data_IF_030570259062
#
_entry.id   IF_030570259062
#
_cell.length_a   1.000
_cell.length_b   1.000
_cell.length_c   1.000
_cell.angle_alpha   90.00
_cell.angle_beta   90.00
_cell.angle_gamma   90.00
#
_symmetry.space_group_name_H-M   'P 1'
#
loop_
_entity.id
_entity.type
_entity.pdbx_description
1 polymer ?
#
# COMPACT_ATOMS: atom_id res chain seq x y z
N UNK A 1 -7.30 0.76 11.80
CA UNK A 1 -6.32 -0.67 11.69
C UNK A 1 -5.29 -0.58 10.39
N UNK A 2 -4.06 -0.87 10.96
CA UNK A 2 -2.92 -0.97 9.74
C UNK A 2 -3.87 -2.15 8.88
N UNK A 3 -3.36 -1.85 7.86
CA UNK A 3 -3.53 -3.16 6.93
C UNK A 3 -2.47 -2.77 5.51
N UNK A 4 -2.18 -4.17 5.21
CA UNK A 4 -0.92 -4.16 3.68
C UNK A 4 -1.25 -4.96 2.63
N UNK A 5 -0.98 -4.73 1.52
CA UNK A 5 -1.33 -5.07 0.24
C UNK A 5 -0.08 -5.08 -0.52
N UNK A 6 0.67 -6.17 -1.11
CA UNK A 6 1.67 -6.76 -1.75
C UNK A 6 1.36 -6.72 -3.29
N UNK A 7 2.68 -6.40 -4.58
CA UNK A 7 2.44 -6.17 -5.23
C UNK A 7 4.29 -5.19 -5.73
N UNK A 8 4.46 -5.66 -7.25
CA UNK A 8 5.61 -5.42 -7.54
C UNK A 8 6.03 -4.24 -8.46
N UNK A 9 6.98 -3.12 -8.25
CA UNK A 9 7.69 -2.41 -8.88
C UNK A 9 7.62 -2.72 -10.68
N UNK A 10 6.83 -1.79 -11.26
CA UNK A 10 7.27 -2.12 -12.88
C UNK A 10 8.63 -2.34 -13.49
N UNK A 11 8.95 -2.42 -14.53
CA UNK A 11 10.18 -1.78 -15.01
C UNK A 11 10.37 -0.39 -15.45
N UNK A 12 9.05 -0.15 -15.32
CA UNK A 12 9.23 1.20 -16.28
C UNK A 12 9.78 2.59 -15.03
N UNK A 13 10.91 2.79 -15.45
CA UNK A 13 11.70 3.17 -14.31
C UNK A 13 12.32 4.23 -15.09
N UNK A 14 12.46 5.80 -14.43
CA UNK A 14 13.44 6.59 -15.13
C UNK A 14 14.63 7.33 -13.92
N UNK A 15 16.06 7.67 -14.13
CA UNK A 15 16.87 8.19 -13.31
C UNK A 15 16.99 9.46 -14.14
N UNK A 16 16.85 10.44 -12.55
CA UNK A 16 17.15 11.97 -13.29
C UNK A 16 18.36 12.36 -13.07
N UNK A 17 18.62 13.59 -13.96
CA UNK A 17 20.00 13.98 -13.72
C UNK A 17 21.02 14.16 -12.75
N UNK A 18 20.21 14.44 -11.15
CA UNK A 18 20.68 13.89 -10.06
C UNK A 18 21.30 12.90 -9.35
N UNK A 19 20.27 11.81 -10.18
CA UNK A 19 20.60 10.34 -10.05
C UNK A 19 19.28 9.85 -8.90
N UNK A 20 17.69 10.59 -8.65
CA UNK A 20 16.89 10.09 -8.09
C UNK A 20 16.43 9.00 -9.42
N UNK A 21 15.19 8.28 -8.40
CA UNK A 21 14.96 7.34 -9.26
C UNK A 21 12.96 7.23 -9.39
N UNK A 22 12.49 7.31 -10.53
CA UNK A 22 11.59 7.54 -10.65
C UNK A 22 10.68 5.98 -11.14
N UNK A 23 9.48 5.66 -10.46
CA UNK A 23 9.37 4.05 -10.91
C UNK A 23 7.70 4.76 -11.20
N UNK A 24 7.57 4.10 -12.37
CA UNK A 24 6.04 4.83 -13.03
C UNK A 24 5.34 3.60 -13.20
N UNK A 25 3.96 4.29 -12.84
CA UNK A 25 2.64 3.22 -12.94
C UNK A 25 2.88 1.95 -12.14
N UNK A 26 3.26 2.17 -10.92
CA UNK A 26 3.46 1.25 -9.94
C UNK A 26 2.24 0.76 -9.29
N UNK A 27 1.31 -0.29 -9.09
CA UNK A 27 0.51 -0.54 -8.67
C UNK A 27 0.74 -0.83 -6.75
N UNK A 28 -0.07 0.41 -6.44
CA UNK A 28 0.02 0.10 -4.40
C UNK A 28 -0.98 -0.40 -4.05
N UNK A 29 -2.33 -0.46 -4.75
CA UNK A 29 -3.73 -1.33 -3.73
C UNK A 29 -4.15 -1.46 -4.95
N UNK A 30 -5.18 -2.87 -4.79
CA UNK A 30 -6.55 -3.33 -5.50
C UNK A 30 -7.79 -3.65 -5.00
N UNK A 31 -8.69 -3.65 -5.66
CA UNK A 31 -9.72 -4.35 -5.26
C UNK A 31 -9.68 -5.86 -5.23
N UNK A 32 -10.45 -6.51 -4.54
CA UNK A 32 -10.80 -7.75 -4.27
C UNK A 32 -11.06 -8.51 -2.80
N UNK A 33 -10.48 -9.97 -3.21
CA UNK A 33 -11.13 -10.86 -1.34
C UNK A 33 -9.23 -11.18 -1.21
N UNK A 34 -9.44 -11.49 -0.12
CA UNK A 34 -8.39 -11.76 1.02
C UNK A 34 -8.17 -12.25 2.44
N UNK A 35 -7.77 -13.61 2.29
CA UNK A 35 -8.03 -14.00 3.70
C UNK A 35 -7.39 -13.71 5.00
N UNK A 36 -8.12 -13.47 5.77
CA UNK A 36 -7.16 -12.52 7.00
C UNK A 36 -7.30 -13.78 8.16
N UNK A 37 -6.69 -13.31 9.15
CA UNK A 37 -7.21 -14.65 10.77
C UNK A 37 -7.68 -13.28 11.33
N UNK A 38 -8.77 -13.98 12.23
CA UNK A 38 -10.01 -13.07 12.76
C UNK A 38 -8.53 -12.21 13.56
N UNK A 39 -7.73 -12.30 14.43
CA UNK A 39 -6.84 -11.15 14.98
C UNK A 39 -6.33 -10.56 14.28
N UNK A 40 -6.17 -10.36 13.10
CA UNK A 40 -5.73 -9.38 12.15
C UNK A 40 -6.79 -8.32 12.38
N UNK A 41 -8.19 -8.66 12.17
CA UNK A 41 -9.45 -7.50 12.27
C UNK A 41 -9.84 -7.14 13.46
N UNK A 42 -9.13 -7.71 14.37
CA UNK A 42 -9.37 -6.87 16.23
C UNK A 42 -10.26 -7.90 16.59
N UNK A 43 -10.48 -9.10 16.05
CA UNK A 43 -11.17 -10.03 16.70
C UNK A 43 -10.72 -10.74 18.15
N UNK A 44 -11.66 -11.06 18.87
CA UNK A 44 -11.03 -12.34 20.64
C UNK A 44 -11.89 -13.38 19.97
N UNK A 45 -11.33 -14.04 21.51
CA UNK A 45 -12.09 -15.31 21.36
C UNK A 45 -11.37 -16.26 20.59
N UNK A 46 -12.93 -17.10 20.56
CA UNK A 46 -13.07 -18.23 19.45
C UNK A 46 -12.55 -17.59 17.74
N UNK A 47 -12.86 -16.50 17.46
CA UNK A 47 -12.90 -15.86 16.07
C UNK A 47 -11.47 -15.03 15.60
N UNK A 48 -10.53 -15.22 17.00
CA UNK A 48 -9.38 -14.76 16.48
C UNK A 48 -8.59 -15.48 15.74
N UNK A 49 -8.26 -17.23 15.81
CA UNK A 49 -7.89 -17.67 14.98
C UNK A 49 -8.17 -18.61 13.89
N UNK A 50 -9.42 -18.06 13.28
CA UNK A 50 -10.57 -18.00 12.06
C UNK A 50 -9.99 -17.21 10.60
N UNK A 51 -9.91 -17.99 9.91
CA UNK A 51 -9.80 -17.40 8.38
C UNK A 51 -10.99 -16.77 8.20
N UNK A 52 -10.54 -15.41 7.36
CA UNK A 52 -12.09 -14.65 7.31
C UNK A 52 -11.72 -13.84 6.14
N UNK A 53 -12.94 -13.79 5.32
CA UNK A 53 -12.32 -13.78 3.79
C UNK A 53 -13.14 -12.01 3.88
N UNK A 54 -12.34 -11.43 3.65
CA UNK A 54 -12.07 -9.74 3.48
C UNK A 54 -12.23 -9.38 2.42
N UNK A 55 -13.20 -8.37 2.24
CA UNK A 55 -13.27 -8.00 0.67
C UNK A 55 -12.77 -6.29 0.89
N UNK A 56 -11.85 -6.12 -0.46
CA UNK A 56 -11.66 -4.70 -0.53
C UNK A 56 -12.48 -3.99 -1.81
N UNK A 57 -14.12 -3.62 -1.53
CA UNK A 57 -15.02 -2.97 -2.62
C UNK A 57 -13.71 -1.97 -3.09
N UNK A 58 -14.17 -2.14 -4.65
CA UNK A 58 -13.85 -1.04 -5.33
C UNK A 58 -14.59 0.63 -5.46
N UNK A 59 -15.76 0.62 -4.82
CA UNK A 59 -16.31 2.34 -4.22
C UNK A 59 -15.31 2.69 -3.36
N UNK A 60 -14.69 1.56 -2.22
CA UNK A 60 -13.89 1.91 -1.02
C UNK A 60 -12.32 2.52 -1.42
N UNK A 61 -11.98 1.28 -2.53
CA UNK A 61 -10.99 1.49 -2.89
C UNK A 61 -10.12 2.86 -3.44
N UNK A 62 -11.13 3.22 -4.10
CA UNK A 62 -11.13 4.43 -5.31
C UNK A 62 -11.62 5.47 -4.81
N UNK A 63 -12.14 5.46 -3.90
CA UNK A 63 -12.90 6.77 -3.37
C UNK A 63 -12.01 7.75 -3.25
N UNK A 64 -12.45 9.17 -3.62
CA UNK A 64 -11.96 10.15 -3.60
C UNK A 64 -11.04 10.34 -2.38
N UNK A 65 -11.44 10.22 -1.46
CA UNK A 65 -10.56 9.95 -0.09
C UNK A 65 -9.93 9.23 0.02
N UNK A 66 -10.20 8.05 -0.24
CA UNK A 66 -8.85 6.86 -0.23
C UNK A 66 -7.89 7.12 -0.76
N UNK A 67 -8.06 7.70 -2.28
CA UNK A 67 -7.14 7.56 -3.26
C UNK A 67 -6.44 9.56 -2.79
N UNK A 68 -6.76 9.73 -2.86
CA UNK A 68 -6.26 11.56 -2.27
C UNK A 68 -5.53 10.87 -0.64
N UNK A 69 -5.58 10.29 -0.02
CA UNK A 69 -4.89 9.63 1.22
C UNK A 69 -3.53 9.15 0.69
N UNK A 70 -3.12 8.75 -0.34
CA UNK A 70 -1.87 8.20 -0.56
C UNK A 70 -1.18 9.29 -1.45
N UNK A 71 -1.91 10.30 -1.82
CA UNK A 71 -1.14 11.16 -2.50
C UNK A 71 -0.06 11.87 -1.79
N UNK A 72 1.39 12.12 -1.95
CA UNK A 72 2.42 12.81 -1.10
C UNK A 72 2.99 11.48 -0.21
N UNK A 73 2.42 10.46 0.03
CA UNK A 73 2.56 9.50 1.36
C UNK A 73 4.24 8.99 1.37
N UNK A 74 5.08 8.63 2.35
CA UNK A 74 6.14 8.58 2.23
C UNK A 74 6.12 7.15 1.82
N UNK A 75 7.43 6.86 0.69
CA UNK A 75 8.16 5.54 0.20
C UNK A 75 9.00 5.32 1.27
N UNK A 76 9.20 3.94 1.89
CA UNK A 76 10.01 3.50 2.58
C UNK A 76 10.75 2.49 2.37
N UNK A 77 12.07 2.13 3.12
CA UNK A 77 12.66 1.05 2.58
C UNK A 77 12.46 -0.35 3.85
N UNK A 78 11.78 -1.28 3.45
CA UNK A 78 10.49 -2.44 4.46
C UNK A 78 9.59 -1.44 5.30
N UNK A 79 8.83 -1.94 6.23
CA UNK A 79 8.05 -1.53 7.05
C UNK A 79 8.14 -0.77 7.73
N UNK A 80 8.44 0.36 8.60
CA UNK A 80 7.94 0.60 9.75
C UNK A 80 7.46 0.16 10.83
N UNK A 81 7.73 0.09 12.00
CA UNK A 81 7.19 -0.79 12.95
C UNK A 81 5.89 -0.36 13.15
N UNK A 82 5.23 0.44 12.80
CA UNK A 82 3.53 0.92 12.64
C UNK A 82 3.48 1.89 11.80
N UNK A 83 2.34 2.86 12.27
CA UNK A 83 1.67 4.06 11.34
C UNK A 83 3.35 4.94 11.64
N UNK A 84 3.06 5.75 10.43
CA UNK A 84 4.30 6.64 10.28
C UNK A 84 3.59 8.08 10.77
N UNK A 85 4.01 8.83 11.78
CA UNK A 85 3.54 10.29 11.67
C UNK A 85 4.46 11.11 11.52
N UNK A 86 4.08 12.69 12.02
CA UNK A 86 4.95 13.50 12.00
C UNK A 86 6.16 13.68 12.79
N UNK A 87 6.22 12.90 13.99
CA UNK A 87 7.00 12.49 14.55
C UNK A 87 8.21 11.45 14.51
N UNK A 88 8.11 10.94 13.20
CA UNK A 88 9.29 9.32 13.11
C UNK A 88 9.42 9.12 11.85
N UNK A 89 8.54 10.14 10.73
CA UNK A 89 8.38 10.16 9.35
C UNK A 89 9.67 10.12 9.01
N UNK A 90 10.67 11.37 9.31
CA UNK A 90 12.49 11.47 8.88
C UNK A 90 13.05 10.61 9.09
N UNK A 91 12.75 9.62 10.30
CA UNK A 91 13.76 8.28 10.08
C UNK A 91 13.68 7.48 8.72
N UNK A 92 12.34 6.85 8.20
CA UNK A 92 11.60 6.24 7.43
C UNK A 92 11.14 6.91 5.67
N UNK A 93 11.11 7.63 5.49
CA UNK A 93 10.61 8.71 4.30
C UNK A 93 11.97 8.38 3.47
N UNK A 94 12.02 7.36 2.56
CA UNK A 94 13.02 7.17 1.71
C UNK A 94 12.63 7.94 -0.14
N UNK A 95 11.50 8.40 -0.46
CA UNK A 95 10.47 9.29 -1.47
C UNK A 95 9.15 9.02 -0.92
N UNK A 96 8.67 9.12 -2.25
CA UNK A 96 6.86 9.69 -1.70
C UNK A 96 6.14 9.18 -3.06
N UNK A 97 4.90 8.82 -2.76
CA UNK A 97 3.95 8.55 -4.27
C UNK A 97 3.30 9.58 -4.63
N UNK A 98 3.40 9.74 -5.83
CA UNK A 98 2.17 10.87 -6.41
C UNK A 98 1.60 10.08 -7.51
N UNK A 99 0.61 10.96 -8.33
CA UNK A 99 -0.22 11.07 -9.10
C UNK A 99 -0.99 9.89 -8.83
N UNK A 100 -1.67 9.75 -7.68
CA UNK A 100 -2.29 8.30 -7.62
C UNK A 100 -3.66 8.63 -8.22
N UNK A 101 -4.19 7.35 -8.84
CA UNK A 101 -5.31 7.29 -10.03
C UNK A 101 -5.24 5.77 -9.64
N UNK A 102 -6.57 5.74 -10.49
CA UNK A 102 -7.41 3.99 -11.05
C UNK A 102 -6.60 3.57 -12.07
N UNK A 103 -6.34 2.48 -12.54
CA UNK A 103 -5.61 1.97 -13.69
C UNK A 103 -6.47 1.96 -14.63
N UNK A 104 -6.44 1.76 -15.78
CA UNK A 104 -7.44 1.77 -16.97
C UNK A 104 -7.25 0.18 -17.38
N UNK A 105 -8.06 -0.38 -18.32
CA UNK A 105 -7.74 -1.91 -18.98
C UNK A 105 -7.19 -3.03 -18.36
N UNK A 106 -6.26 -3.23 -18.33
CA UNK A 106 -6.48 -4.47 -17.62
C UNK A 106 -5.95 -4.30 -16.11
N UNK A 107 -5.69 -2.81 -15.90
CA UNK A 107 -4.95 -2.32 -15.09
C UNK A 107 -6.44 -1.78 -14.01
N UNK A 108 -7.96 -2.17 -14.43
CA UNK A 108 -8.67 -1.02 -13.68
C UNK A 108 -9.12 -1.72 -12.53
N UNK A 109 -8.69 -2.45 -11.86
CA UNK A 109 -8.88 -2.97 -10.16
C UNK A 109 -7.72 -2.74 -9.65
N UNK A 110 -6.70 -1.83 -10.02
CA UNK A 110 -5.47 -1.69 -9.38
C UNK A 110 -5.85 0.01 -8.89
N UNK A 111 -5.40 0.40 -7.75
CA UNK A 111 -4.96 1.94 -7.70
C UNK A 111 -3.29 1.87 -8.11
N UNK A 112 -2.90 3.11 -8.72
CA UNK A 112 -1.89 3.39 -9.28
C UNK A 112 -0.85 4.54 -8.91
N UNK A 113 0.44 4.52 -8.93
CA UNK A 113 1.08 5.38 -8.41
C UNK A 113 2.55 5.64 -9.45
N UNK A 114 3.16 6.80 -9.11
CA UNK A 114 4.45 6.87 -9.31
C UNK A 114 5.14 7.08 -7.89
N UNK A 115 6.48 6.76 -7.97
CA UNK A 115 6.80 6.63 -6.50
C UNK A 115 8.44 7.38 -7.40
N UNK A 116 8.55 8.35 -6.30
CA UNK A 116 9.58 8.98 -6.56
C UNK A 116 10.75 8.36 -5.55
N UNK A 117 11.67 8.25 -5.51
CA UNK A 117 13.03 7.89 -4.77
C UNK A 117 13.95 8.75 -4.45
N UNK A 118 14.11 8.79 -3.70
CA UNK A 118 15.67 9.83 -3.37
C UNK A 118 16.82 9.57 -1.89
N UNK A 119 16.59 8.49 -1.78
CA UNK A 119 17.59 7.69 -1.31
C UNK A 119 18.15 7.09 -2.08
N UNK A 120 20.01 7.06 -1.75
CA UNK A 120 20.84 6.28 -2.38
C UNK A 120 20.78 4.61 -1.88
N UNK A 121 20.62 4.32 -0.98
CA UNK A 121 20.34 2.72 -0.79
C UNK A 121 19.46 1.84 -0.81
N UNK A 122 18.26 2.76 -0.80
CA UNK A 122 16.93 2.40 -1.91
C UNK A 122 16.90 2.47 -3.44
N UNK A 123 17.76 3.24 -3.80
CA UNK A 123 17.63 3.38 -5.31
C UNK A 123 18.46 2.50 -5.62
N UNK A 124 19.47 1.98 -5.11
CA UNK A 124 20.39 0.52 -5.23
C UNK A 124 19.69 -0.68 -5.19
N UNK A 125 19.17 -0.65 -4.27
CA UNK A 125 17.93 -1.85 -4.01
C UNK A 125 17.36 -2.18 -4.64
N UNK A 126 16.26 -1.24 -5.30
CA UNK A 126 15.75 -1.21 -6.24
C UNK A 126 16.10 -1.80 -7.70
N UNK A 127 16.99 -1.32 -7.91
CA UNK A 127 17.72 -1.23 -9.21
C UNK A 127 18.76 -2.63 -9.24
N UNK A 128 18.97 -3.41 -7.95
CA UNK A 128 19.20 -4.67 -7.85
C UNK A 128 18.43 -6.02 -7.53
N UNK A 129 16.88 -5.10 -7.76
CA UNK A 129 15.90 -6.15 -7.33
C UNK A 129 14.99 -6.38 -6.60
N UNK A 130 15.76 -5.52 -5.69
CA UNK A 130 14.26 -5.38 -4.62
C UNK A 130 13.23 -4.65 -5.19
N UNK A 131 11.76 -5.15 -5.65
CA UNK A 131 11.30 -4.80 -6.82
C UNK A 131 9.62 -4.71 -5.89
N UNK A 132 9.35 -5.60 -4.42
CA UNK A 132 8.06 -5.98 -3.73
C UNK A 132 7.52 -4.64 -3.77
N UNK A 133 6.27 -4.72 -3.34
CA UNK A 133 5.52 -3.68 -3.06
C UNK A 133 4.61 -4.14 -2.17
N UNK A 134 4.31 -3.13 -1.02
CA UNK A 134 3.66 -3.08 0.20
C UNK A 134 3.06 -2.22 1.11
N UNK A 135 1.68 -1.47 0.28
CA UNK A 135 1.46 -0.29 0.82
C UNK A 135 0.74 -0.83 2.36
N UNK A 136 1.13 0.29 3.37
CA UNK A 136 0.65 0.25 5.02
C UNK A 136 -0.30 1.05 4.53
N UNK A 137 -1.75 0.98 5.41
CA UNK A 137 -2.81 1.96 5.32
C UNK A 137 -3.91 1.36 6.82
N UNK A 138 -4.74 2.34 6.92
CA UNK A 138 -5.74 2.37 7.92
C UNK A 138 -6.47 2.46 7.62
N UNK A 139 -7.82 1.62 8.19
CA UNK A 139 -9.15 1.14 7.47
C UNK A 139 -9.77 0.52 8.71
N UNK A 140 -11.59 0.63 8.41
CA UNK A 140 -12.18 0.08 9.76
C UNK A 140 -12.76 -1.77 8.81
N UNK A 141 -13.32 -2.35 9.42
CA UNK A 141 -13.72 -3.72 9.08
C UNK A 141 -15.64 -3.59 9.58
N UNK A 142 -15.99 -3.88 8.29
CA UNK A 142 -17.35 -4.08 8.53
C UNK A 142 -18.05 -5.55 8.60
N UNK A 143 -18.92 -6.03 9.35
CA UNK A 143 -19.03 -7.18 9.08
C UNK A 143 -20.53 -7.37 8.37
N UNK A 144 -19.81 -8.31 7.15
CA UNK A 144 -21.39 -8.46 6.08
C UNK A 144 -22.30 -9.73 7.16
N UNK A 145 -23.59 -9.92 6.13
CA UNK A 145 -24.50 -10.99 6.57
C UNK A 145 -24.13 -12.78 6.44
N UNK A 146 -22.82 -12.75 5.50
CA UNK A 146 -22.32 -13.89 5.27
C UNK A 146 -21.52 -14.28 5.96
N UNK A 147 -21.17 -13.57 6.84
CA UNK A 147 -19.95 -13.92 7.68
C UNK A 147 -18.43 -13.37 7.19
N UNK A 148 -18.49 -12.83 6.20
CA UNK A 148 -17.45 -11.67 5.44
C UNK A 148 -17.25 -10.67 6.00
N UNK A 149 -16.21 -9.96 5.79
CA UNK A 149 -15.65 -8.57 5.97
C UNK A 149 -15.46 -7.42 5.08
N UNK A 150 -15.80 -6.23 4.86
CA UNK A 150 -15.18 -5.14 4.09
C UNK A 150 -14.57 -4.50 4.69
N UNK A 151 -13.56 -3.73 4.23
CA UNK A 151 -12.98 -2.79 4.43
C UNK A 151 -13.67 -1.77 4.19
N UNK A 152 -13.39 -0.26 4.97
CA UNK A 152 -13.97 0.73 4.88
C UNK A 152 -13.04 2.11 5.34
N UNK A 153 -13.18 2.78 5.05
CA UNK A 153 -12.72 4.51 5.12
C UNK A 153 -11.20 3.74 5.16
N UNK A 154 -10.73 3.34 3.77
CA UNK A 154 -9.10 3.48 3.30
C UNK A 154 -8.67 4.35 3.75
N UNK A 155 -7.34 4.70 4.39
CA UNK A 155 -6.15 6.14 4.21
C UNK A 155 -5.00 5.32 4.56
N UNK A 156 -4.22 6.03 3.43
CA UNK A 156 -3.09 5.46 3.14
C UNK A 156 -2.19 6.29 3.83
N UNK A 157 -0.95 5.42 4.73
CA UNK A 157 0.08 5.61 5.10
C UNK A 157 1.27 5.71 4.80
N UNK A 158 2.09 4.84 4.28
CA UNK A 158 3.10 4.48 3.55
C UNK A 158 3.32 3.53 2.49
N UNK A 159 4.29 3.92 1.45
CA UNK A 159 4.26 2.59 0.52
C UNK A 159 5.66 1.96 0.95
N UNK A 160 5.58 0.83 1.25
CA UNK A 160 7.25 -0.14 1.37
C UNK A 160 7.84 -0.66 0.04
N UNK A 161 8.44 -0.63 0.18
CA UNK A 161 9.61 -1.55 -0.97
C UNK A 161 10.01 -2.61 -0.33
N UNK A 162 9.80 -3.91 -0.51
CA UNK A 162 10.19 -5.18 0.85
C UNK A 162 10.80 -6.05 0.17
N UNK A 163 11.04 -6.79 0.31
CA UNK A 163 11.80 -8.03 0.13
C UNK A 163 11.07 -9.04 0.20
N UNK A 164 11.21 -10.18 -0.60
CA UNK A 164 10.04 -11.72 -0.49
C UNK A 164 10.87 -12.73 -0.41
#
# INVERSE_FOLDING_TARGET
MLAYYGYTISPNQLETGEGFLICKNVPIARTGTQDYLGSELGLSGGDSSRIIAVIRPPDEVFSEAAMASFEGKPVTNDHPPGLIGPDDVKNYEMGHAQNIRRGTGEWKDFMIADLHIHDRDLIDAIQNGKREISCGYECDYAKNEDGTYSQKNIRGNHVAVVDR
#
